data_IF_065108919461
#
_entry.id   IF_065108919461
#
_cell.length_a   1.000
_cell.length_b   1.000
_cell.length_c   1.000
_cell.angle_alpha   90.00
_cell.angle_beta   90.00
_cell.angle_gamma   90.00
#
_symmetry.space_group_name_H-M   'P 1'
#
loop_
_entity.id
_entity.type
_entity.pdbx_description
1 polymer ?
#
# COMPACT_ATOMS: atom_id res chain seq x y z
N UNK A 1 31.37 7.00 -54.02
CA UNK A 1 30.91 5.90 -53.05
C UNK A 1 30.95 6.95 -51.59
N UNK A 2 29.63 6.65 -51.29
CA UNK A 2 29.21 7.59 -50.52
C UNK A 2 28.81 6.92 -49.02
N UNK A 3 29.61 7.85 -48.14
CA UNK A 3 29.68 7.68 -46.84
C UNK A 3 28.51 7.24 -46.48
N UNK A 4 27.97 6.11 -45.92
CA UNK A 4 26.99 5.98 -45.27
C UNK A 4 27.18 6.29 -43.95
N UNK A 5 26.82 7.78 -43.34
CA UNK A 5 26.37 8.11 -42.03
C UNK A 5 25.93 7.04 -41.19
N UNK A 6 26.29 6.88 -40.03
CA UNK A 6 25.65 6.01 -39.12
C UNK A 6 24.25 6.37 -39.07
N UNK A 7 23.39 5.56 -39.78
CA UNK A 7 21.83 5.28 -39.29
C UNK A 7 21.68 5.16 -38.10
N UNK A 8 21.69 5.94 -37.11
CA UNK A 8 21.37 5.48 -35.42
C UNK A 8 20.03 6.19 -35.22
N UNK A 9 19.31 5.22 -35.27
CA UNK A 9 17.91 5.77 -34.84
C UNK A 9 18.06 7.14 -34.26
N UNK A 10 16.89 8.16 -33.91
CA UNK A 10 16.71 9.09 -32.95
C UNK A 10 15.77 8.61 -32.04
N UNK A 11 16.43 8.86 -30.65
CA UNK A 11 15.64 8.20 -29.35
C UNK A 11 14.64 9.48 -29.17
N UNK A 12 13.70 9.01 -28.82
CA UNK A 12 12.68 9.49 -27.94
C UNK A 12 12.11 8.99 -26.79
N UNK A 13 11.90 9.55 -25.32
CA UNK A 13 11.73 8.97 -24.42
C UNK A 13 10.39 9.06 -23.76
N UNK A 14 9.89 8.12 -23.36
CA UNK A 14 8.16 8.31 -22.79
C UNK A 14 8.28 9.11 -21.26
N UNK A 15 7.02 10.07 -21.37
CA UNK A 15 6.94 11.01 -20.34
C UNK A 15 6.02 9.86 -19.10
N UNK A 16 6.76 10.07 -17.82
CA UNK A 16 5.81 9.43 -16.75
C UNK A 16 4.19 9.82 -17.08
N UNK A 17 3.28 8.48 -16.81
CA UNK A 17 2.34 8.59 -16.67
C UNK A 17 1.51 8.55 -18.66
N UNK A 18 2.27 8.60 -19.20
CA UNK A 18 2.14 8.54 -20.58
C UNK A 18 1.81 6.96 -20.99
N UNK A 19 0.45 6.75 -21.89
CA UNK A 19 -0.31 5.88 -22.42
C UNK A 19 0.76 4.94 -23.23
N UNK A 20 0.86 3.69 -23.45
CA UNK A 20 1.86 3.14 -24.43
C UNK A 20 1.33 3.34 -26.09
N UNK A 21 -0.14 3.32 -26.56
CA UNK A 21 -0.49 3.60 -27.30
C UNK A 21 -0.15 5.30 -27.94
N UNK A 22 -0.27 6.47 -26.97
CA UNK A 22 0.15 7.56 -27.37
C UNK A 22 1.69 7.31 -27.64
N UNK A 23 2.50 6.74 -27.05
CA UNK A 23 4.02 7.04 -27.15
C UNK A 23 4.10 6.21 -28.63
N UNK A 24 4.07 5.44 -28.73
CA UNK A 24 3.47 4.66 -29.97
C UNK A 24 3.33 5.45 -31.11
N UNK A 25 2.22 6.70 -31.43
CA UNK A 25 1.89 7.42 -32.09
C UNK A 25 2.75 8.22 -32.69
N UNK A 26 3.86 8.79 -31.08
CA UNK A 26 4.68 10.03 -31.23
C UNK A 26 5.63 9.35 -31.84
N UNK A 27 6.02 7.78 -32.04
CA UNK A 27 7.56 7.32 -32.30
C UNK A 27 7.45 7.44 -33.82
N UNK A 28 5.90 6.78 -34.43
CA UNK A 28 5.24 6.96 -35.77
C UNK A 28 5.56 8.41 -36.44
N UNK A 29 5.28 8.77 -35.71
CA UNK A 29 4.44 11.03 -36.30
C UNK A 29 5.96 11.63 -36.41
N UNK A 30 6.73 10.87 -35.64
CA UNK A 30 8.51 11.38 -35.72
C UNK A 30 9.00 10.87 -37.00
N UNK A 31 9.28 9.47 -37.04
CA UNK A 31 9.77 8.65 -38.09
C UNK A 31 8.89 9.14 -39.68
N UNK A 32 7.86 9.65 -39.84
CA UNK A 32 6.88 10.52 -40.90
C UNK A 32 7.60 11.68 -41.27
N UNK A 33 7.74 12.65 -40.07
CA UNK A 33 7.95 13.73 -40.15
C UNK A 33 9.23 13.89 -40.51
N UNK A 34 10.08 13.37 -40.33
CA UNK A 34 11.63 13.42 -40.02
C UNK A 34 12.38 12.75 -41.39
N UNK A 35 11.51 11.16 -41.59
CA UNK A 35 11.87 10.48 -42.73
C UNK A 35 13.43 9.57 -41.98
N UNK A 36 13.41 9.65 -41.26
CA UNK A 36 14.47 8.90 -40.38
C UNK A 36 13.71 7.66 -39.66
N UNK A 37 14.08 6.85 -39.07
CA UNK A 37 14.18 5.80 -37.71
C UNK A 37 14.36 6.51 -36.73
N UNK A 38 13.50 5.92 -35.84
CA UNK A 38 12.78 6.28 -34.48
C UNK A 38 13.01 5.43 -34.00
N UNK A 39 13.83 5.09 -32.11
CA UNK A 39 13.72 4.61 -31.50
C UNK A 39 12.96 5.36 -30.05
N UNK A 40 12.67 4.25 -29.30
CA UNK A 40 12.12 4.52 -27.77
C UNK A 40 12.21 3.70 -26.41
N UNK A 41 12.02 3.79 -25.50
CA UNK A 41 11.91 2.95 -24.55
C UNK A 41 10.38 3.37 -23.75
N UNK A 42 9.78 2.07 -23.71
CA UNK A 42 8.44 2.14 -22.82
C UNK A 42 8.57 1.32 -21.44
N UNK A 43 8.88 1.48 -20.43
CA UNK A 43 8.87 0.61 -19.26
C UNK A 43 9.86 -0.72 -19.26
N UNK A 44 11.71 -0.16 -19.94
CA UNK A 44 12.34 -1.27 -20.73
C UNK A 44 11.99 -1.54 -22.01
N UNK A 45 11.36 -1.81 -22.15
CA UNK A 45 11.26 -2.40 -24.26
C UNK A 45 11.17 -1.38 -24.78
N UNK A 46 12.19 -1.54 -25.67
CA UNK A 46 12.35 -0.88 -26.82
C UNK A 46 11.57 -0.93 -28.00
N UNK A 47 11.15 0.18 -28.33
CA UNK A 47 10.30 0.23 -29.83
C UNK A 47 10.93 0.85 -30.88
N UNK A 48 10.64 0.62 -31.84
CA UNK A 48 11.15 1.04 -33.07
C UNK A 48 10.41 1.18 -33.98
N UNK A 49 10.57 2.01 -34.90
CA UNK A 49 9.91 2.30 -36.29
C UNK A 49 11.08 2.82 -37.21
N UNK A 50 11.02 2.08 -38.28
CA UNK A 50 11.52 2.49 -39.73
C UNK A 50 10.98 3.42 -40.24
N UNK A 51 11.45 4.32 -41.00
CA UNK A 51 11.03 4.97 -41.68
C UNK A 51 11.00 4.50 -43.26
N UNK A 52 11.53 3.37 -43.57
CA UNK A 52 10.96 2.23 -44.51
C UNK A 52 9.65 2.04 -44.53
N UNK A 53 9.34 1.09 -43.65
CA UNK A 53 7.96 0.78 -43.15
C UNK A 53 6.56 1.25 -42.69
N UNK A 54 5.81 0.64 -43.19
CA UNK A 54 4.34 1.41 -42.49
C UNK A 54 3.98 0.62 -41.32
N UNK A 55 4.76 1.26 -40.32
CA UNK A 55 4.12 0.19 -38.86
C UNK A 55 3.01 1.25 -38.55
N UNK A 56 1.85 0.34 -38.00
CA UNK A 56 0.51 1.02 -36.97
C UNK A 56 0.96 1.38 -35.71
N UNK A 57 0.58 2.26 -34.83
CA UNK A 57 0.24 2.40 -33.15
C UNK A 57 0.15 0.94 -32.68
N UNK A 58 -0.71 -0.30 -33.80
CA UNK A 58 -1.71 -1.09 -32.67
C UNK A 58 -0.43 -2.15 -32.95
N UNK A 59 0.38 -1.86 -34.39
CA UNK A 59 1.50 -3.25 -34.33
C UNK A 59 2.60 -2.91 -33.29
N UNK A 60 2.76 -1.73 -33.31
CA UNK A 60 3.83 -1.30 -31.74
C UNK A 60 3.26 -1.66 -30.54
N UNK A 61 1.84 -1.41 -30.36
CA UNK A 61 1.23 -1.54 -28.44
C UNK A 61 1.12 -3.63 -29.05
N UNK A 62 0.97 -4.01 -30.20
CA UNK A 62 0.38 -5.60 -29.53
C UNK A 62 2.00 -5.65 -29.96
N UNK A 63 2.92 -5.43 -30.61
CA UNK A 63 4.42 -6.02 -29.98
C UNK A 63 5.15 -5.61 -28.65
N UNK A 64 4.99 -4.46 -28.02
CA UNK A 64 4.64 -4.23 -26.29
C UNK A 64 4.11 -5.44 -25.76
N UNK A 65 2.88 -5.66 -26.07
CA UNK A 65 1.96 -6.65 -24.78
C UNK A 65 2.78 -8.18 -25.19
N UNK A 66 3.35 -8.71 -25.95
CA UNK A 66 3.27 -9.71 -26.37
C UNK A 66 4.79 -9.82 -25.35
N UNK A 67 5.98 -9.04 -25.78
CA UNK A 67 7.10 -8.59 -25.47
C UNK A 67 6.87 -8.91 -23.87
N UNK A 68 6.12 -8.04 -23.24
CA UNK A 68 5.43 -7.72 -21.56
C UNK A 68 4.88 -8.53 -21.37
N UNK A 69 3.97 -9.84 -22.19
CA UNK A 69 3.82 -11.74 -21.46
C UNK A 69 5.03 -12.10 -21.32
N UNK A 70 5.73 -12.10 -22.65
CA UNK A 70 7.15 -12.79 -22.64
C UNK A 70 8.33 -12.82 -20.85
N UNK A 71 8.28 -11.59 -21.44
CA UNK A 71 9.41 -11.07 -20.22
C UNK A 71 8.61 -11.33 -18.94
N UNK A 72 7.31 -11.10 -18.30
CA UNK A 72 6.57 -11.51 -17.60
C UNK A 72 6.59 -13.09 -17.16
N UNK A 73 6.51 -13.89 -18.31
CA UNK A 73 6.45 -15.25 -17.98
C UNK A 73 8.19 -15.92 -17.62
N UNK A 74 9.11 -15.51 -18.35
CA UNK A 74 10.69 -15.53 -17.83
C UNK A 74 10.77 -15.33 -16.76
N UNK A 75 10.24 -14.16 -16.23
CA UNK A 75 10.43 -13.64 -14.81
C UNK A 75 9.94 -14.66 -13.87
N UNK A 76 8.37 -15.45 -14.27
CA UNK A 76 7.67 -16.12 -13.37
C UNK A 76 9.09 -17.63 -13.49
N UNK A 77 9.29 -17.55 -14.08
CA UNK A 77 9.62 -19.16 -14.25
C UNK A 77 11.36 -19.05 -13.76
N UNK A 78 12.18 -17.98 -13.56
CA UNK A 78 13.53 -17.50 -13.24
C UNK A 78 13.53 -17.65 -11.74
N UNK A 79 14.50 -18.20 -11.16
CA UNK A 79 14.50 -18.44 -9.80
C UNK A 79 14.52 -17.33 -8.60
N UNK A 80 14.56 -16.44 -8.94
CA UNK A 80 14.24 -14.79 -7.99
C UNK A 80 12.57 -14.91 -8.60
N UNK A 81 11.99 -15.08 -9.74
CA UNK A 81 10.54 -15.42 -9.64
C UNK A 81 9.84 -15.97 -8.99
N UNK A 82 10.37 -17.26 -8.98
CA UNK A 82 9.85 -18.66 -8.23
C UNK A 82 10.16 -18.22 -6.53
N UNK A 83 11.87 -18.09 -6.38
CA UNK A 83 11.59 -17.31 -5.10
C UNK A 83 10.77 -16.05 -4.18
N UNK A 84 10.28 -15.25 -5.03
CA UNK A 84 9.26 -13.84 -4.90
C UNK A 84 8.19 -14.99 -5.18
N UNK A 85 7.32 -15.47 -5.48
CA UNK A 85 5.85 -15.97 -5.03
C UNK A 85 5.80 -17.00 -4.02
N UNK A 86 7.23 -17.73 -3.89
CA UNK A 86 7.15 -18.72 -2.13
C UNK A 86 7.55 -17.74 -1.19
N UNK A 87 8.03 -16.54 -1.43
CA UNK A 87 7.75 -15.35 -0.25
C UNK A 87 6.41 -14.75 -0.05
N UNK A 88 6.00 -14.47 -0.77
CA UNK A 88 4.38 -13.87 -1.05
C UNK A 88 3.08 -14.68 -0.18
N UNK A 89 3.65 -16.39 -0.68
CA UNK A 89 2.44 -17.29 -0.39
C UNK A 89 3.11 -17.02 0.93
N UNK A 90 4.19 -17.46 1.36
CA UNK A 90 4.68 -17.33 2.74
C UNK A 90 3.90 -16.53 4.01
N UNK A 91 3.95 -15.09 3.41
CA UNK A 91 4.06 -14.09 3.56
C UNK A 91 2.45 -13.86 4.03
N UNK A 92 1.52 -14.51 2.92
CA UNK A 92 0.08 -14.37 3.26
C UNK A 92 -0.23 -15.13 3.97
N UNK A 93 0.45 -16.60 3.71
CA UNK A 93 -0.13 -17.76 4.92
C UNK A 93 0.29 -17.15 6.50
N UNK A 94 1.37 -16.58 6.50
CA UNK A 94 1.91 -15.85 8.10
C UNK A 94 0.63 -14.69 8.54
N UNK A 95 0.04 -13.89 7.77
CA UNK A 95 -0.51 -12.68 7.77
C UNK A 95 -2.21 -13.47 7.91
N UNK A 96 -2.81 -14.67 7.10
CA UNK A 96 -3.96 -15.35 7.27
C UNK A 96 -3.94 -16.19 9.00
N UNK A 97 -2.95 -16.74 9.34
CA UNK A 97 -2.75 -17.10 10.56
C UNK A 97 -2.56 -15.99 11.64
N UNK A 98 -2.12 -14.91 11.62
CA UNK A 98 -2.26 -13.47 12.21
C UNK A 98 -3.37 -13.15 12.42
N UNK A 99 -4.07 -12.71 11.69
CA UNK A 99 -5.78 -12.42 10.97
C UNK A 99 -6.64 -13.76 12.57
N UNK A 100 -6.54 -14.74 12.48
CA UNK A 100 -7.16 -15.81 13.21
C UNK A 100 -6.25 -15.87 14.31
N UNK A 101 -5.29 -15.77 14.16
CA UNK A 101 -4.87 -15.44 16.11
C UNK A 101 -5.43 -14.00 16.77
N UNK A 102 -5.39 -13.61 16.07
CA UNK A 102 -6.27 -11.77 16.42
C UNK A 102 -7.16 -12.00 16.76
N UNK A 103 -7.99 -12.72 15.72
CA UNK A 103 -9.90 -12.35 15.91
C UNK A 103 -10.00 -13.85 17.00
N UNK A 104 -9.47 -14.24 17.37
CA UNK A 104 -9.67 -15.61 18.43
C UNK A 104 -9.47 -14.69 19.79
N UNK A 105 -8.23 -13.79 19.96
CA UNK A 105 -7.92 -13.10 21.39
C UNK A 105 -8.76 -11.90 21.38
N UNK A 106 -9.81 -11.59 20.39
CA UNK A 106 -11.23 -11.12 20.62
C UNK A 106 -11.54 -11.57 21.77
N UNK A 107 -11.90 -13.08 22.06
CA UNK A 107 -12.40 -13.40 23.59
C UNK A 107 -11.63 -13.10 24.68
N UNK A 108 -10.85 -12.99 25.07
CA UNK A 108 -9.81 -12.76 25.92
C UNK A 108 -9.30 -11.59 26.35
N UNK A 109 -9.58 -10.83 25.35
CA UNK A 109 -8.94 -8.99 24.58
C UNK A 109 -9.53 -8.42 26.26
N UNK A 110 -8.57 -7.81 26.81
CA UNK A 110 -9.52 -6.58 28.44
C UNK A 110 -9.41 -5.44 27.48
N UNK A 111 -10.45 -5.17 27.44
CA UNK A 111 -11.46 -3.98 26.58
C UNK A 111 -11.51 -2.43 27.81
N UNK A 112 -10.76 -2.71 28.84
CA UNK A 112 -10.46 -2.14 30.06
C UNK A 112 -9.45 -1.37 29.79
N UNK A 113 -8.69 -1.95 29.35
CA UNK A 113 -7.34 -2.11 29.26
C UNK A 113 -6.66 -1.15 27.99
N UNK A 114 -7.24 0.21 27.59
CA UNK A 114 -7.02 1.19 26.32
C UNK A 114 -5.94 0.56 25.79
N UNK A 115 -4.71 0.39 26.01
CA UNK A 115 -3.18 0.12 25.56
C UNK A 115 -3.25 -1.23 24.96
N UNK A 116 -3.90 -2.00 25.57
CA UNK A 116 -4.22 -3.59 24.41
C UNK A 116 -5.18 -3.58 23.56
N UNK A 117 -6.30 -2.55 24.05
CA UNK A 117 -7.18 -2.24 22.51
C UNK A 117 -6.34 -1.75 21.47
N UNK A 118 -5.67 -0.86 21.26
CA UNK A 118 -4.82 0.23 20.72
C UNK A 118 -4.05 -0.96 20.05
N UNK A 119 -3.23 -1.38 20.76
CA UNK A 119 -2.29 -2.55 20.63
C UNK A 119 -2.98 -3.20 19.51
N UNK A 120 -4.48 -4.34 19.70
CA UNK A 120 -4.65 -5.07 18.60
C UNK A 120 -4.91 -4.71 17.31
N UNK A 121 -5.81 -3.39 17.38
CA UNK A 121 -6.08 -2.47 16.10
C UNK A 121 -4.80 -2.45 15.33
N UNK A 122 -3.79 -1.82 16.13
CA UNK A 122 -2.34 -2.02 15.21
C UNK A 122 -1.99 -3.45 14.41
N UNK A 123 -1.87 -4.43 15.41
CA UNK A 123 -1.68 -5.72 15.14
C UNK A 123 -2.48 -6.33 13.99
N UNK A 124 -3.67 -5.73 14.37
CA UNK A 124 -4.43 -6.11 13.05
C UNK A 124 -4.17 -5.88 11.59
N UNK A 125 -4.24 -4.02 12.03
CA UNK A 125 -3.75 -3.58 10.45
C UNK A 125 -3.74 -4.13 9.12
N UNK A 126 -2.21 -4.72 9.54
CA UNK A 126 -1.27 -5.45 8.22
C UNK A 126 -1.96 -6.61 7.70
N UNK A 127 -1.92 -7.29 8.79
CA UNK A 127 -2.96 -8.45 8.38
C UNK A 127 -4.70 -8.47 7.93
N UNK A 128 -5.18 -7.33 8.03
CA UNK A 128 -6.57 -6.60 7.34
C UNK A 128 -6.69 -6.34 5.98
N UNK A 129 -5.05 -5.44 5.97
CA UNK A 129 -5.29 -4.56 4.82
C UNK A 129 -4.66 -5.76 3.44
N UNK A 130 -4.25 -7.08 3.89
CA UNK A 130 -3.54 -7.97 2.75
C UNK A 130 -4.14 -8.67 1.69
N UNK A 131 -4.07 -8.55 0.45
CA UNK A 131 -4.67 -9.07 -0.54
C UNK A 131 -4.40 -10.35 -0.41
N UNK A 132 -5.86 -11.18 0.04
CA UNK A 132 -5.96 -12.84 0.27
C UNK A 132 -6.02 -13.25 1.16
N UNK A 133 -5.98 -12.11 2.42
CA UNK A 133 -6.02 -12.41 3.81
C UNK A 133 -7.21 -12.27 4.26
N UNK A 134 -8.30 -13.31 4.69
CA UNK A 134 -9.73 -13.53 4.96
C UNK A 134 -10.30 -13.54 6.74
N UNK A 135 -11.04 -13.11 6.90
CA UNK A 135 -11.15 -12.83 8.56
C UNK A 135 -12.89 -12.63 8.52
N UNK A 136 -13.71 -12.83 10.15
CA UNK A 136 -14.73 -12.58 10.42
C UNK A 136 -14.88 -11.28 10.72
N UNK A 137 -15.26 -10.54 10.03
CA UNK A 137 -15.37 -9.13 10.25
C UNK A 137 -16.33 -8.93 11.12
N UNK A 138 -17.34 -9.74 11.22
CA UNK A 138 -18.65 -9.29 11.82
C UNK A 138 -18.93 -9.53 13.43
N UNK A 139 -17.62 -10.29 13.80
CA UNK A 139 -17.18 -10.94 14.45
C UNK A 139 -16.34 -9.82 15.27
N UNK A 140 -15.39 -9.11 14.33
CA UNK A 140 -14.63 -8.17 15.00
C UNK A 140 -15.67 -6.86 15.04
N UNK A 141 -16.67 -6.63 14.36
CA UNK A 141 -17.18 -5.28 14.51
C UNK A 141 -18.09 -5.47 16.22
N UNK A 142 -18.85 -6.56 15.96
CA UNK A 142 -19.91 -6.60 16.83
C UNK A 142 -18.93 -6.69 18.65
N UNK A 143 -18.19 -7.64 18.38
CA UNK A 143 -17.08 -7.79 19.72
C UNK A 143 -16.85 -6.20 19.86
N UNK A 144 -16.22 -5.49 19.33
CA UNK A 144 -15.36 -4.22 19.60
C UNK A 144 -16.94 -3.56 20.07
N UNK A 145 -18.36 -2.77 19.52
CA UNK A 145 -19.19 -2.27 19.39
C UNK A 145 -19.89 -2.61 21.26
N UNK A 146 -20.00 -4.14 21.34
CA UNK A 146 -20.35 -4.44 22.67
C UNK A 146 -19.48 -4.12 24.08
N UNK A 147 -18.33 -3.46 23.37
CA UNK A 147 -17.42 -2.98 24.35
C UNK A 147 -17.47 -1.44 24.65
N UNK A 148 -18.70 -0.84 23.43
CA UNK A 148 -18.36 0.66 23.49
C UNK A 148 -17.37 1.17 22.52
N UNK A 149 -16.84 0.48 21.83
CA UNK A 149 -16.33 1.03 20.43
C UNK A 149 -17.00 0.76 19.27
N UNK A 150 -17.14 1.86 18.79
CA UNK A 150 -18.06 1.62 17.49
C UNK A 150 -18.44 2.82 16.25
N UNK A 151 -18.22 2.80 15.13
CA UNK A 151 -18.29 3.36 14.04
C UNK A 151 -19.10 4.81 14.54
N UNK A 152 -18.05 5.65 14.18
CA UNK A 152 -18.62 7.20 14.04
C UNK A 152 -18.17 7.77 15.83
N UNK A 153 -18.07 6.99 16.72
CA UNK A 153 -18.58 7.47 18.56
C UNK A 153 -17.19 8.15 18.44
N UNK A 154 -17.87 10.01 19.15
CA UNK A 154 -16.84 10.81 19.84
C UNK A 154 -16.05 11.35 18.41
N UNK A 155 -16.78 11.71 17.39
CA UNK A 155 -16.43 12.62 16.21
C UNK A 155 -16.58 13.55 15.81
N UNK A 156 -16.43 14.48 15.26
CA UNK A 156 -16.71 15.82 15.55
C UNK A 156 -16.92 17.00 16.69
N UNK A 157 -17.72 17.57 16.67
CA UNK A 157 -17.47 17.82 18.26
C UNK A 157 -17.50 17.26 19.69
N UNK A 158 -17.85 16.03 19.38
CA UNK A 158 -17.72 15.16 20.39
C UNK A 158 -16.81 14.34 21.22
N UNK A 159 -15.46 14.95 19.92
CA UNK A 159 -13.98 14.24 19.71
C UNK A 159 -13.25 15.19 20.91
N UNK A 160 -12.69 14.70 21.80
CA UNK A 160 -11.80 14.89 22.65
C UNK A 160 -10.32 14.50 22.63
N UNK A 161 -9.39 14.63 22.18
CA UNK A 161 -8.06 14.68 22.40
C UNK A 161 -7.24 14.22 23.40
N UNK A 162 -7.89 15.34 24.17
CA UNK A 162 -7.06 15.55 25.56
C UNK A 162 -7.76 14.30 26.67
N UNK A 163 -8.42 13.57 26.55
CA UNK A 163 -9.11 12.72 26.95
C UNK A 163 -8.98 11.20 26.43
N UNK A 164 -8.20 10.02 27.30
CA UNK A 164 -7.45 9.29 26.89
C UNK A 164 -8.59 7.91 26.08
N UNK A 165 -9.51 7.59 27.13
CA UNK A 165 -10.90 7.10 26.46
C UNK A 165 -12.00 7.98 25.01
N UNK A 166 -11.83 9.08 25.41
CA UNK A 166 -12.18 9.58 23.98
C UNK A 166 -11.89 9.73 22.63
N UNK A 167 -10.63 9.73 22.67
CA UNK A 167 -9.63 9.44 21.62
C UNK A 167 -9.38 8.09 21.04
N UNK A 168 -9.25 7.17 22.19
CA UNK A 168 -9.41 5.46 22.12
C UNK A 168 -10.69 5.34 21.18
N UNK A 169 -11.46 5.63 21.94
CA UNK A 169 -12.71 5.08 21.36
C UNK A 169 -12.72 5.41 19.53
N UNK A 170 -12.81 6.71 19.72
CA UNK A 170 -12.68 7.57 18.14
C UNK A 170 -11.61 6.92 17.36
N UNK A 171 -10.68 6.59 18.02
CA UNK A 171 -9.35 6.00 17.00
C UNK A 171 -9.85 4.48 16.47
N UNK A 172 -10.52 3.50 17.54
CA UNK A 172 -11.23 2.43 17.23
C UNK A 172 -11.87 2.46 16.23
N UNK A 173 -12.96 3.22 16.26
CA UNK A 173 -13.88 3.56 15.30
C UNK A 173 -13.94 4.18 13.92
N UNK A 174 -12.93 4.86 13.70
CA UNK A 174 -12.14 4.75 12.43
C UNK A 174 -11.76 3.70 11.79
N UNK A 175 -10.73 2.57 12.76
CA UNK A 175 -10.58 1.38 12.25
C UNK A 175 -11.93 0.30 11.74
N UNK A 176 -12.76 0.83 12.50
CA UNK A 176 -13.51 -0.17 12.31
C UNK A 176 -15.02 0.12 11.25
N UNK A 177 -14.55 1.87 10.69
CA UNK A 177 -15.60 2.64 9.41
C UNK A 177 -14.65 2.03 8.57
N UNK A 178 -13.21 1.21 8.33
CA UNK A 178 -12.06 0.86 7.20
C UNK A 178 -12.86 -0.25 7.09
N UNK A 179 -12.96 -1.14 8.54
CA UNK A 179 -13.22 -2.83 7.91
C UNK A 179 -15.14 -3.00 7.72
N UNK A 180 -15.81 -1.66 7.46
CA UNK A 180 -16.57 -1.89 7.32
C UNK A 180 -17.08 -1.47 5.59
N UNK A 181 -16.63 -0.33 5.40
CA UNK A 181 -16.55 0.27 4.26
C UNK A 181 -15.58 -0.35 3.21
N UNK A 182 -14.09 -0.89 3.03
CA UNK A 182 -13.20 -1.16 2.80
C UNK A 182 -13.14 -2.30 2.87
N UNK A 183 -13.33 -2.84 3.98
CA UNK A 183 -12.59 -4.42 4.24
C UNK A 183 -11.42 -4.93 4.58
N UNK A 184 -10.86 -3.75 4.85
CA UNK A 184 -9.87 -3.23 6.31
C UNK A 184 -9.56 -2.41 6.93
N UNK A 185 -8.59 -2.33 7.94
CA UNK A 185 -7.79 -0.97 8.57
C UNK A 185 -7.46 -0.83 8.16
N UNK A 186 -7.66 0.40 7.73
CA UNK A 186 -6.66 1.86 6.85
C UNK A 186 -5.68 2.41 6.99
N UNK A 187 -4.44 2.07 7.11
CA UNK A 187 -3.23 2.23 7.05
C UNK A 187 -2.94 3.77 7.77
N UNK A 188 -3.20 5.17 7.89
CA UNK A 188 -3.64 6.10 8.90
C UNK A 188 -3.73 5.89 10.46
N UNK A 189 -4.38 4.55 10.32
CA UNK A 189 -4.75 4.27 12.47
C UNK A 189 -3.23 3.88 12.86
N UNK A 190 -2.35 3.60 12.10
CA UNK A 190 -1.10 3.77 13.02
C UNK A 190 -0.24 5.02 13.49
N UNK A 191 -0.77 5.96 12.69
CA UNK A 191 -0.44 7.53 13.31
C UNK A 191 -1.33 7.68 14.38
N UNK A 192 -2.42 7.69 14.26
CA UNK A 192 -3.46 7.74 14.84
C UNK A 192 -2.96 7.14 16.75
N UNK A 193 -2.63 5.80 16.39
CA UNK A 193 -2.25 5.05 17.48
C UNK A 193 -0.91 5.21 18.44
N UNK A 194 -0.19 5.67 17.09
CA UNK A 194 1.06 6.82 18.05
C UNK A 194 0.95 7.63 18.59
N UNK A 195 0.09 8.64 18.39
CA UNK A 195 -0.12 9.84 18.64
C UNK A 195 -0.96 9.53 20.15
N UNK A 196 -1.69 8.94 20.19
CA UNK A 196 -2.66 8.07 21.41
C UNK A 196 -1.50 8.00 22.41
N UNK A 197 -0.33 6.77 22.16
CA UNK A 197 0.30 5.89 22.95
C UNK A 197 1.05 6.84 23.07
N UNK A 198 1.99 8.22 22.17
CA UNK A 198 2.45 9.18 22.92
C UNK A 198 2.10 9.77 24.23
N UNK A 199 0.74 10.02 24.17
CA UNK A 199 0.12 10.99 25.41
C UNK A 199 -0.01 10.57 26.32
N UNK A 200 -1.06 8.91 26.28
CA UNK A 200 -1.93 8.40 27.33
C UNK A 200 -0.67 6.83 27.72
N UNK A 201 0.05 6.18 26.51
CA UNK A 201 0.42 5.12 27.16
C UNK A 201 1.41 4.71 27.99
N UNK A 202 1.63 4.15 28.78
CA UNK A 202 2.49 3.48 29.88
C UNK A 202 4.12 4.00 29.94
N UNK A 203 4.58 4.55 28.69
CA UNK A 203 5.81 5.07 28.66
C UNK A 203 5.81 6.66 29.24
N UNK A 204 4.64 7.50 29.08
CA UNK A 204 4.50 8.73 28.66
C UNK A 204 3.60 8.98 30.39
N UNK A 205 2.87 7.93 30.95
CA UNK A 205 3.07 8.02 32.70
C UNK A 205 4.07 8.01 33.04
N UNK A 206 5.11 7.01 32.72
CA UNK A 206 6.22 7.21 33.62
C UNK A 206 6.94 8.27 33.48
N UNK A 207 7.42 8.67 32.11
CA UNK A 207 7.82 9.56 32.36
C UNK A 207 7.32 10.48 32.84
N UNK A 208 6.30 11.29 33.21
CA UNK A 208 5.64 12.18 33.62
C UNK A 208 5.56 11.87 35.53
N UNK A 209 5.50 10.70 35.82
CA UNK A 209 6.07 10.39 37.33
C UNK A 209 7.51 10.73 37.91
N UNK A 210 8.29 10.36 37.06
CA UNK A 210 9.58 10.62 36.87
C UNK A 210 9.68 12.33 37.29
N UNK A 211 9.09 12.93 36.37
CA UNK A 211 9.39 14.29 36.69
C UNK A 211 8.35 15.44 37.78
N UNK A 212 7.74 14.38 37.95
CA UNK A 212 6.97 14.76 39.62
C UNK A 212 7.47 14.43 40.46
N UNK A 213 8.40 13.40 40.87
CA UNK A 213 9.46 12.75 42.02
C UNK A 213 10.32 13.70 41.76
N UNK A 214 11.04 14.09 40.92
CA UNK A 214 12.03 15.13 41.14
C UNK A 214 11.44 16.75 41.17
N UNK A 215 10.56 16.96 41.01
CA UNK A 215 10.27 18.27 41.29
C UNK A 215 9.70 18.19 42.59
N UNK A 216 9.43 17.33 43.63
CA UNK A 216 8.80 17.45 44.99
C UNK A 216 9.81 16.72 45.80
N UNK A 217 11.44 16.02 45.36
CA UNK A 217 12.18 15.72 46.23
C UNK A 217 13.30 17.19 46.51
N UNK A 218 12.86 18.59 45.53
CA UNK A 218 13.41 19.62 45.53
C UNK A 218 12.68 20.72 46.29
N UNK A 219 11.87 20.17 46.90
CA UNK A 219 10.85 21.05 48.32
C UNK A 219 11.37 20.60 49.52
#
# INVERSE_FOLDING_TARGET
MSERLSNEPQRLEAMPGQHVQQFAQQLIDRAKADSVDVEGDFNGITLHVSSEESVTAEDLVSFYSQESDRRAEEYRKSPEGIKAAEEAESRKTALQEKAEQLVTQLDSLDFSNLEAVVDWIVDFQDASDHIGVSFDKQKVVDTFRSHGFDVGVNTGKDFNGEDSENFAKWLVGQALDGINSVGAIHQVVHKFAGDWKKKFGKQAQTEKAQIEDIRNGLK
#
